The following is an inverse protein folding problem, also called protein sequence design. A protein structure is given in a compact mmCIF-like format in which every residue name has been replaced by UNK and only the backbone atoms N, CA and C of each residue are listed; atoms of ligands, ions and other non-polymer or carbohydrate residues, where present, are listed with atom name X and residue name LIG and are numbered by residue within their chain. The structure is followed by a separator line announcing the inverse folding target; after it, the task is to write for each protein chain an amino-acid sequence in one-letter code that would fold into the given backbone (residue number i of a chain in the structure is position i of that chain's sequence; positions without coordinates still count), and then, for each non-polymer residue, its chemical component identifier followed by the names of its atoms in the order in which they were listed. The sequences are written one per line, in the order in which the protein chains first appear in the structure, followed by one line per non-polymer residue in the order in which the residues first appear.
data_IF_676219644581
#
_entry.id   IF_676219644581
#
_cell.length_a   1.000
_cell.length_b   1.000
_cell.length_c   1.000
_cell.angle_alpha   90.00
_cell.angle_beta   90.00
_cell.angle_gamma   90.00
#
_symmetry.space_group_name_H-M   'P 1'
#
loop_
_entity.id
_entity.type
_entity.pdbx_description
1 polymer ?
#
# COMPACT_ATOMS: atom_id res chain seq x y z
N UNK A 1 148.45 -80.98 0.90
CA UNK A 1 148.10 -79.66 0.77
C UNK A 1 146.67 -79.81 0.45
N UNK A 2 146.16 -81.06 -0.20
CA UNK A 2 144.74 -81.19 -0.50
C UNK A 2 143.60 -81.40 0.93
N UNK A 3 143.59 -81.61 1.94
CA UNK A 3 143.01 -82.08 2.96
C UNK A 3 142.59 -80.26 3.27
N UNK A 4 143.58 -78.99 3.55
CA UNK A 4 143.43 -77.56 3.61
C UNK A 4 142.57 -76.79 2.93
N UNK A 5 142.76 -77.36 1.32
CA UNK A 5 141.51 -76.81 0.58
C UNK A 5 140.03 -77.32 1.05
N UNK A 6 140.32 -78.78 1.51
CA UNK A 6 138.79 -79.29 2.43
C UNK A 6 137.89 -78.52 2.70
N UNK A 7 138.83 -78.42 4.07
CA UNK A 7 138.46 -77.83 5.02
C UNK A 7 137.99 -76.12 5.14
N UNK A 8 139.12 -75.89 4.40
CA UNK A 8 138.94 -74.13 4.32
C UNK A 8 137.21 -74.07 3.39
N UNK A 9 136.97 -75.02 2.21
CA UNK A 9 135.58 -74.77 1.60
C UNK A 9 134.58 -75.30 2.27
N UNK A 10 134.65 -76.09 3.03
CA UNK A 10 133.59 -76.52 4.19
C UNK A 10 133.69 -75.43 5.11
N UNK A 11 134.79 -74.93 5.75
CA UNK A 11 134.38 -73.68 6.76
C UNK A 11 133.41 -72.65 6.07
N UNK A 12 133.59 -72.47 4.54
CA UNK A 12 133.29 -71.22 3.96
C UNK A 12 132.17 -71.14 3.78
N UNK A 13 131.56 -72.79 2.89
CA UNK A 13 130.09 -73.54 2.91
C UNK A 13 129.22 -73.17 4.17
N UNK A 14 129.38 -73.55 5.57
CA UNK A 14 128.99 -73.11 6.54
C UNK A 14 128.75 -71.90 6.80
N UNK A 15 129.46 -70.81 6.26
CA UNK A 15 129.46 -69.97 7.05
C UNK A 15 128.82 -68.81 5.62
N UNK A 16 128.60 -69.53 4.30
CA UNK A 16 127.38 -68.88 3.30
C UNK A 16 126.19 -69.69 3.66
N UNK A 17 126.31 -70.53 3.85
CA UNK A 17 124.67 -70.79 4.28
C UNK A 17 124.01 -70.62 5.63
N UNK A 18 124.89 -69.84 6.26
CA UNK A 18 124.10 -69.31 7.53
C UNK A 18 124.43 -67.89 7.36
N UNK A 19 125.06 -67.35 6.61
CA UNK A 19 124.60 -65.59 5.81
C UNK A 19 123.52 -65.82 5.18
N UNK A 20 123.02 -67.21 4.06
CA UNK A 20 122.08 -67.17 3.35
C UNK A 20 120.30 -67.38 4.16
N UNK A 21 120.64 -68.60 5.18
CA UNK A 21 119.70 -68.69 6.56
C UNK A 21 119.17 -67.60 7.14
N UNK A 22 120.22 -66.37 7.13
CA UNK A 22 120.59 -64.89 8.41
C UNK A 22 119.53 -64.09 7.54
N UNK A 23 120.08 -63.70 5.88
CA UNK A 23 119.26 -62.81 4.88
C UNK A 23 117.80 -63.36 4.92
N UNK A 24 117.60 -65.12 4.80
CA UNK A 24 115.84 -65.64 4.19
C UNK A 24 114.95 -65.26 5.87
N UNK A 25 115.56 -65.96 6.92
CA UNK A 25 114.81 -64.95 8.21
C UNK A 25 114.87 -64.00 8.19
N UNK A 26 115.87 -62.81 8.31
CA UNK A 26 115.51 -61.58 8.24
C UNK A 26 114.55 -60.65 7.47
N UNK A 27 114.40 -61.67 6.13
CA UNK A 27 113.26 -61.30 5.15
C UNK A 27 111.79 -62.21 5.47
N UNK A 28 111.81 -63.02 6.09
CA UNK A 28 110.37 -63.68 6.73
C UNK A 28 110.09 -62.90 8.34
N UNK A 29 111.15 -62.53 8.63
CA UNK A 29 110.78 -61.52 9.93
C UNK A 29 110.07 -60.30 9.73
N UNK A 30 110.72 -59.79 8.40
CA UNK A 30 110.42 -58.49 8.00
C UNK A 30 109.39 -58.45 7.73
N UNK A 31 108.90 -59.27 6.81
CA UNK A 31 107.06 -59.94 5.98
C UNK A 31 106.19 -60.13 7.51
N UNK A 32 106.74 -60.81 8.21
CA UNK A 32 105.70 -60.91 9.31
C UNK A 32 105.41 -59.46 10.28
N UNK A 33 106.47 -58.53 10.26
CA UNK A 33 106.50 -57.29 10.97
C UNK A 33 105.35 -56.79 10.65
N UNK A 34 105.68 -56.87 8.81
CA UNK A 34 104.86 -55.67 7.96
C UNK A 34 103.59 -56.48 8.12
N UNK A 35 103.37 -57.83 7.81
CA UNK A 35 101.83 -58.08 8.22
C UNK A 35 101.07 -57.98 9.60
N UNK A 36 102.13 -57.89 10.40
CA UNK A 36 101.38 -57.63 12.10
C UNK A 36 101.04 -56.52 11.97
N UNK A 37 101.84 -55.04 11.51
CA UNK A 37 101.73 -53.82 11.47
C UNK A 37 100.49 -53.83 10.66
N UNK A 38 100.54 -54.14 9.57
CA UNK A 38 99.21 -53.85 8.66
C UNK A 38 97.86 -54.62 9.71
N UNK A 39 98.08 -55.57 9.70
CA UNK A 39 96.68 -56.14 10.51
C UNK A 39 96.43 -55.66 12.20
N UNK A 40 97.29 -54.76 12.71
CA UNK A 40 96.97 -54.04 14.11
C UNK A 40 96.68 -52.53 13.38
N UNK A 41 96.70 -52.18 12.58
CA UNK A 41 96.41 -51.15 11.49
C UNK A 41 94.90 -51.15 11.52
N UNK A 42 94.62 -52.24 10.53
CA UNK A 42 93.29 -52.93 10.48
C UNK A 42 92.14 -52.75 11.53
N UNK A 43 92.83 -53.51 12.21
CA UNK A 43 92.23 -53.99 13.54
C UNK A 43 91.53 -52.42 14.51
N UNK A 44 93.06 -51.32 14.38
CA UNK A 44 92.54 -50.27 14.97
C UNK A 44 91.26 -49.67 14.07
N UNK A 45 91.16 -49.29 13.14
CA UNK A 45 90.17 -49.00 11.79
C UNK A 45 89.00 -49.27 12.27
N UNK A 46 88.95 -50.85 12.00
CA UNK A 46 87.69 -51.48 12.91
C UNK A 46 87.20 -51.28 14.64
N UNK A 47 88.05 -51.06 15.27
CA UNK A 47 87.32 -50.51 16.09
C UNK A 47 86.71 -49.16 16.57
N UNK A 48 87.88 -48.17 15.47
CA UNK A 48 87.24 -46.89 15.15
C UNK A 48 85.59 -47.12 14.05
N UNK A 49 85.62 -48.06 13.51
CA UNK A 49 84.20 -47.74 12.81
C UNK A 49 83.21 -48.41 13.82
N UNK A 50 83.59 -49.75 14.79
CA UNK A 50 82.48 -50.45 15.47
C UNK A 50 82.15 -49.20 16.61
N UNK A 51 83.23 -48.40 17.22
CA UNK A 51 82.62 -47.34 18.16
C UNK A 51 81.99 -46.10 17.42
N UNK A 52 82.31 -45.91 15.84
CA UNK A 52 81.24 -45.03 15.47
C UNK A 52 79.94 -45.29 15.60
N UNK A 53 79.68 -46.59 14.99
CA UNK A 53 78.38 -46.92 14.81
C UNK A 53 77.75 -47.72 16.08
N UNK A 54 78.67 -48.17 17.39
CA UNK A 54 78.06 -48.13 18.55
C UNK A 54 77.20 -46.26 19.11
N UNK A 55 77.87 -45.54 19.08
CA UNK A 55 77.89 -44.58 19.45
C UNK A 55 76.51 -43.79 18.38
N UNK A 56 76.16 -43.94 17.19
CA UNK A 56 75.22 -43.90 15.69
C UNK A 56 73.75 -44.18 16.42
N UNK A 57 74.08 -45.97 16.69
CA UNK A 57 72.91 -46.99 17.31
C UNK A 57 72.77 -46.10 18.60
N UNK A 58 73.44 -45.64 19.60
CA UNK A 58 72.81 -44.90 20.85
C UNK A 58 72.09 -43.75 21.05
N UNK A 59 73.02 -42.73 19.91
CA UNK A 59 72.27 -41.61 19.75
C UNK A 59 70.68 -41.82 19.10
N UNK A 60 70.46 -42.79 18.59
CA UNK A 60 69.37 -43.47 17.80
C UNK A 60 68.58 -44.10 18.43
N UNK A 61 69.19 -44.94 19.56
CA UNK A 61 67.97 -45.14 20.15
C UNK A 61 67.62 -44.24 21.57
N UNK A 62 68.32 -43.45 21.54
CA UNK A 62 67.92 -42.43 22.18
C UNK A 62 66.60 -41.26 22.10
N UNK A 63 67.22 -41.11 20.66
CA UNK A 63 66.04 -40.01 19.88
C UNK A 63 64.61 -40.96 19.79
N UNK A 64 65.15 -42.58 19.38
CA UNK A 64 63.56 -43.26 19.17
C UNK A 64 62.78 -42.94 20.86
N UNK A 65 63.60 -43.46 22.14
CA UNK A 65 63.15 -43.08 22.98
C UNK A 65 62.56 -41.48 23.49
N UNK A 66 63.06 -40.39 23.00
CA UNK A 66 62.53 -39.19 23.36
C UNK A 66 61.37 -39.45 22.70
N UNK A 67 61.26 -39.56 20.72
CA UNK A 67 60.22 -39.29 20.28
C UNK A 67 59.05 -40.00 20.75
N UNK A 68 59.68 -41.04 21.31
CA UNK A 68 58.15 -42.55 21.86
C UNK A 68 57.53 -41.63 22.60
N UNK A 69 58.65 -41.47 23.82
CA UNK A 69 57.88 -40.47 24.95
C UNK A 69 56.84 -39.29 24.32
N UNK A 70 57.24 -38.45 23.69
CA UNK A 70 56.42 -37.15 22.81
C UNK A 70 55.06 -37.89 22.48
N UNK A 71 55.24 -38.88 21.19
CA UNK A 71 54.01 -39.56 20.23
C UNK A 71 53.17 -39.98 21.84
N UNK A 72 53.64 -40.63 22.95
CA UNK A 72 52.87 -40.87 24.45
C UNK A 72 52.14 -39.56 24.73
N UNK A 73 52.63 -39.01 24.99
CA UNK A 73 52.52 -37.37 25.71
C UNK A 73 51.29 -36.97 24.62
N UNK A 74 51.57 -36.89 23.34
CA UNK A 74 50.91 -35.88 22.86
C UNK A 74 49.46 -37.10 22.16
N UNK A 75 49.75 -37.97 22.75
CA UNK A 75 48.36 -38.93 22.52
C UNK A 75 47.51 -38.84 23.83
N UNK A 76 48.26 -38.91 24.91
CA UNK A 76 47.31 -38.56 25.89
C UNK A 76 46.64 -37.17 25.82
N UNK A 77 47.43 -35.98 25.32
CA UNK A 77 47.01 -34.62 25.26
C UNK A 77 45.45 -34.43 24.70
N UNK A 78 45.45 -35.14 23.42
CA UNK A 78 44.83 -35.05 22.46
C UNK A 78 43.40 -36.28 22.58
N UNK A 79 43.47 -36.94 23.78
CA UNK A 79 42.50 -37.75 24.38
C UNK A 79 42.15 -36.67 25.37
N UNK A 80 42.53 -36.30 26.34
CA UNK A 80 42.16 -35.21 27.24
C UNK A 80 41.44 -33.98 26.99
N UNK A 81 42.05 -33.61 25.42
CA UNK A 81 41.53 -32.57 24.83
C UNK A 81 39.90 -33.03 24.18
N UNK A 82 39.92 -33.71 23.44
CA UNK A 82 38.54 -34.61 22.81
C UNK A 82 37.39 -34.79 23.74
N UNK A 83 38.27 -35.23 25.31
CA UNK A 83 36.92 -35.06 26.29
C UNK A 83 36.59 -34.01 26.74
N UNK A 84 37.20 -33.13 27.05
CA UNK A 84 36.75 -31.25 27.50
C UNK A 84 36.08 -31.27 26.36
N UNK A 85 36.46 -31.17 25.08
CA UNK A 85 35.43 -30.77 24.05
C UNK A 85 33.71 -31.49 24.12
N UNK A 86 34.18 -32.73 24.19
CA UNK A 86 32.75 -33.39 24.82
C UNK A 86 32.13 -32.79 26.17
N UNK A 87 32.61 -32.96 26.60
CA UNK A 87 31.93 -31.92 28.35
C UNK A 87 31.61 -30.71 27.98
N UNK A 88 31.77 -29.87 26.75
CA UNK A 88 32.12 -28.31 26.63
C UNK A 88 30.52 -28.38 25.86
N UNK A 89 30.76 -28.96 25.46
CA UNK A 89 29.37 -29.05 24.10
C UNK A 89 28.20 -29.99 25.02
N UNK A 90 28.13 -30.31 26.29
CA UNK A 90 27.11 -31.27 26.76
C UNK A 90 26.77 -29.60 27.46
N UNK A 91 27.69 -29.19 28.05
CA UNK A 91 27.00 -27.89 28.79
C UNK A 91 26.95 -26.67 28.13
N UNK A 92 27.34 -26.91 26.86
CA UNK A 92 26.86 -25.58 25.54
C UNK A 92 25.33 -26.15 25.46
N UNK A 93 25.13 -26.95 25.50
CA UNK A 93 23.23 -27.39 25.19
C UNK A 93 22.74 -27.24 26.23
N UNK A 94 23.00 -27.98 27.50
CA UNK A 94 22.49 -27.69 28.81
C UNK A 94 21.98 -25.88 29.20
N UNK A 95 23.24 -25.12 28.80
CA UNK A 95 22.85 -23.61 28.80
C UNK A 95 21.67 -22.92 27.65
N UNK A 96 22.37 -23.72 26.66
CA UNK A 96 21.42 -23.15 25.72
C UNK A 96 19.76 -23.49 25.93
N UNK A 97 19.38 -24.58 25.93
CA UNK A 97 18.01 -25.07 26.40
C UNK A 97 17.65 -24.17 27.58
N UNK A 98 18.59 -24.21 28.70
CA UNK A 98 18.12 -23.62 30.11
C UNK A 98 17.83 -21.63 29.46
N UNK A 99 18.85 -21.27 28.62
CA UNK A 99 18.22 -19.65 27.81
C UNK A 99 17.51 -19.62 27.39
N UNK A 100 16.62 -20.71 26.45
CA UNK A 100 15.54 -20.74 25.60
C UNK A 100 14.56 -20.99 25.76
N UNK A 101 14.40 -21.46 27.36
CA UNK A 101 13.63 -21.69 28.05
C UNK A 101 13.00 -20.32 29.07
N UNK A 102 14.08 -20.14 29.25
CA UNK A 102 14.11 -18.74 29.96
C UNK A 102 13.46 -17.67 29.18
N UNK A 103 14.22 -17.22 27.60
CA UNK A 103 13.74 -16.17 27.03
C UNK A 103 12.39 -16.87 26.46
N UNK A 104 11.74 -17.73 26.14
CA UNK A 104 10.38 -18.37 26.09
C UNK A 104 9.59 -17.75 26.95
N UNK A 105 9.80 -18.13 28.78
CA UNK A 105 9.34 -17.75 30.02
C UNK A 105 9.09 -16.33 29.96
N UNK A 106 9.88 -15.37 29.96
CA UNK A 106 9.77 -14.04 29.74
C UNK A 106 9.64 -13.52 29.12
N UNK A 107 9.21 -14.27 27.70
CA UNK A 107 8.15 -13.71 26.42
C UNK A 107 7.25 -13.55 26.87
N UNK A 108 6.71 -15.16 26.99
CA UNK A 108 5.62 -16.15 27.11
C UNK A 108 4.41 -15.20 28.25
N UNK A 109 5.13 -14.73 29.62
CA UNK A 109 4.53 -14.43 30.53
C UNK A 109 4.46 -12.60 30.31
N UNK A 110 5.25 -11.79 29.55
CA UNK A 110 4.92 -10.58 29.07
C UNK A 110 4.01 -10.26 28.13
N UNK A 111 3.99 -11.15 26.80
CA UNK A 111 3.54 -10.48 25.49
C UNK A 111 1.90 -10.49 25.79
N UNK A 112 1.18 -11.81 26.29
CA UNK A 112 -0.24 -12.06 25.71
C UNK A 112 -1.10 -10.82 26.45
N UNK A 113 -1.01 -10.69 28.08
CA UNK A 113 -1.92 -9.67 28.11
C UNK A 113 -1.61 -8.09 28.52
N UNK A 114 -0.21 -7.57 28.30
CA UNK A 114 0.16 -6.41 28.42
C UNK A 114 -0.30 -5.85 26.80
N UNK A 115 -0.12 -6.46 25.71
CA UNK A 115 -0.24 -6.12 24.49
C UNK A 115 -1.60 -6.17 24.15
N UNK A 116 -2.31 -7.21 24.71
CA UNK A 116 -4.24 -7.18 25.05
C UNK A 116 -4.87 -6.40 25.61
N UNK A 117 -4.13 -5.51 26.59
CA UNK A 117 -4.77 -4.35 27.59
C UNK A 117 -4.21 -2.77 26.99
N UNK A 118 -3.22 -2.99 26.27
CA UNK A 118 -2.73 -2.21 25.22
C UNK A 118 -3.77 -1.69 23.66
N UNK A 119 -3.27 -2.91 23.15
CA UNK A 119 -4.11 -2.94 21.97
C UNK A 119 -5.41 -2.48 22.36
N UNK A 120 -6.61 -2.96 23.32
CA UNK A 120 -7.91 -2.82 24.07
C UNK A 120 -8.06 -0.77 24.00
N UNK A 121 -6.94 -0.34 25.28
CA UNK A 121 -7.24 0.83 25.34
C UNK A 121 -6.91 1.72 23.66
N UNK A 122 -6.31 1.09 22.72
CA UNK A 122 -6.21 1.68 21.77
C UNK A 122 -7.24 1.78 20.31
N UNK A 123 -7.88 0.44 20.75
CA UNK A 123 -8.68 0.14 19.63
C UNK A 123 -10.31 0.07 20.35
N UNK A 124 -10.68 0.28 21.61
CA UNK A 124 -11.98 0.40 22.14
C UNK A 124 -12.23 2.15 21.51
N UNK A 125 -11.30 2.98 21.57
CA UNK A 125 -12.11 4.31 21.25
C UNK A 125 -12.36 4.48 19.93
N UNK A 126 -11.33 3.47 18.95
CA UNK A 126 -11.81 3.71 17.29
C UNK A 126 -13.06 3.05 17.12
N UNK A 127 -13.11 1.84 18.05
CA UNK A 127 -14.46 1.07 17.42
C UNK A 127 -15.60 2.02 18.27
N UNK A 128 -15.34 2.44 19.24
CA UNK A 128 -16.75 3.62 19.42
C UNK A 128 -17.07 5.02 18.99
N UNK A 129 -15.83 5.21 17.86
CA UNK A 129 -16.20 6.45 17.05
C UNK A 129 -16.48 5.69 15.25
N UNK A 130 -16.66 4.39 15.35
CA UNK A 130 -16.77 4.01 13.92
C UNK A 130 -18.03 3.71 14.42
N UNK A 131 -18.50 3.16 15.39
CA UNK A 131 -19.91 2.73 15.68
C UNK A 131 -20.74 4.34 15.76
N UNK A 132 -20.26 5.44 16.21
CA UNK A 132 -21.36 6.21 16.17
C UNK A 132 -21.30 7.15 14.81
N UNK A 133 -20.18 7.19 14.09
CA UNK A 133 -19.98 7.42 13.03
C UNK A 133 -21.18 6.76 11.84
N UNK A 134 -21.48 5.52 12.17
CA UNK A 134 -22.07 4.47 11.25
C UNK A 134 -23.79 4.90 11.66
N UNK A 135 -23.67 4.97 13.13
CA UNK A 135 -25.43 5.64 13.77
C UNK A 135 -25.26 7.32 12.69
N UNK A 136 -24.56 7.88 12.91
CA UNK A 136 -25.05 9.17 12.56
C UNK A 136 -25.26 9.01 10.93
N UNK A 137 -24.42 7.84 10.33
CA UNK A 137 -24.72 8.08 8.81
C UNK A 137 -26.12 7.16 8.54
N UNK A 138 -26.12 6.52 9.60
CA UNK A 138 -27.95 5.74 9.08
C UNK A 138 -29.16 7.17 9.60
N UNK A 139 -28.08 7.67 10.43
CA UNK A 139 -29.76 8.85 10.77
C UNK A 139 -29.71 9.68 10.06
N UNK A 140 -28.60 10.58 9.35
CA UNK A 140 -28.75 11.36 8.31
C UNK A 140 -29.49 10.83 6.86
N UNK A 141 -29.03 9.11 6.46
CA UNK A 141 -29.69 8.62 5.22
C UNK A 141 -31.23 8.65 5.49
N UNK A 142 -31.74 8.37 6.99
CA UNK A 142 -32.61 8.89 7.28
C UNK A 142 -33.96 9.63 7.33
N UNK A 143 -32.84 10.93 7.83
CA UNK A 143 -33.86 12.04 7.79
C UNK A 143 -34.07 12.90 6.03
N UNK A 144 -32.54 12.15 5.31
CA UNK A 144 -32.52 12.40 3.96
C UNK A 144 -33.94 12.09 3.02
N UNK A 145 -34.22 10.56 3.20
CA UNK A 145 -35.15 10.03 2.46
C UNK A 145 -36.52 10.58 3.21
N UNK A 146 -36.67 10.81 4.16
CA UNK A 146 -38.04 11.81 4.44
C UNK A 146 -37.84 13.06 4.33
N UNK A 147 -36.74 13.41 4.23
CA UNK A 147 -36.84 15.17 3.60
C UNK A 147 -37.80 14.94 1.99
N UNK A 148 -36.64 13.97 1.14
CA UNK A 148 -37.24 13.79 0.06
C UNK A 148 -38.19 13.57 -0.30
N UNK A 149 -39.04 12.65 0.73
CA UNK A 149 -40.06 12.15 0.66
C UNK A 149 -41.23 12.88 0.33
N UNK A 150 -41.19 14.05 1.49
CA UNK A 150 -41.85 15.23 2.09
C UNK A 150 -42.06 16.72 0.72
N UNK A 151 -40.59 16.51 -0.09
CA UNK A 151 -40.05 17.22 -1.40
C UNK A 151 -41.10 16.57 -2.21
N UNK A 152 -41.14 15.03 -2.70
CA UNK A 152 -41.98 14.49 -3.74
C UNK A 152 -43.44 15.07 -3.25
N UNK A 153 -43.83 14.74 -2.15
CA UNK A 153 -45.32 15.03 -2.12
C UNK A 153 -45.89 16.86 -2.04
N UNK A 154 -44.68 17.46 -1.91
CA UNK A 154 -45.03 19.55 -1.89
C UNK A 154 -45.11 19.38 -3.38
N UNK A 155 -44.11 18.71 -4.21
CA UNK A 155 -44.05 18.98 -6.14
C UNK A 155 -45.69 18.23 -6.45
N UNK A 156 -45.65 17.14 -6.02
CA UNK A 156 -46.72 16.55 -6.22
C UNK A 156 -48.10 17.36 -6.26
N UNK A 157 -48.37 18.04 -4.80
CA UNK A 157 -49.18 18.58 -4.40
C UNK A 157 -49.13 20.26 -5.34
N UNK A 158 -48.15 20.81 -5.67
CA UNK A 158 -47.83 21.79 -6.63
C UNK A 158 -48.33 21.55 -7.81
N UNK A 159 -48.27 20.55 -8.71
CA UNK A 159 -48.08 20.08 -9.49
C UNK A 159 -49.72 20.13 -9.96
N UNK A 160 -50.65 19.53 -8.89
CA UNK A 160 -52.22 19.47 -8.67
C UNK A 160 -52.74 20.41 -8.79
N UNK A 161 -52.34 21.39 -8.00
CA UNK A 161 -52.49 22.93 -7.93
C UNK A 161 -52.59 23.30 -9.22
N UNK A 162 -51.35 23.45 -9.96
CA UNK A 162 -50.98 23.88 -11.45
C UNK A 162 -51.94 23.44 -12.34
N UNK A 163 -52.35 22.13 -12.23
CA UNK A 163 -53.37 21.65 -13.29
C UNK A 163 -54.83 22.06 -12.90
N UNK A 164 -54.72 21.75 -11.62
CA UNK A 164 -56.55 22.82 -11.39
C UNK A 164 -56.65 24.16 -11.46
N UNK A 165 -55.42 24.99 -11.15
CA UNK A 165 -55.65 26.08 -11.82
C UNK A 165 -55.55 26.59 -13.37
N UNK A 166 -54.99 25.63 -14.35
CA UNK A 166 -54.71 25.51 -15.54
C UNK A 166 -56.41 25.60 -15.82
N UNK A 167 -57.28 24.34 -15.48
CA UNK A 167 -58.15 24.07 -15.61
C UNK A 167 -58.89 25.05 -15.13
N UNK A 168 -58.92 25.64 -14.23
CA UNK A 168 -59.83 27.03 -13.80
C UNK A 168 -59.61 28.06 -14.80
N UNK A 169 -58.50 28.57 -14.84
CA UNK A 169 -58.00 29.19 -15.99
C UNK A 169 -59.12 28.82 -17.54
N UNK A 170 -59.16 27.89 -17.94
CA UNK A 170 -59.07 27.67 -19.17
C UNK A 170 -61.16 27.45 -19.02
N UNK A 171 -61.73 27.17 -17.58
CA UNK A 171 -63.27 26.94 -17.49
C UNK A 171 -63.74 28.13 -17.34
N UNK A 172 -63.01 29.56 -16.95
CA UNK A 172 -63.03 30.97 -17.03
C UNK A 172 -63.01 31.50 -18.35
N UNK A 173 -62.48 31.08 -19.33
CA UNK A 173 -62.08 31.55 -20.53
C UNK A 173 -62.91 31.01 -21.43
N UNK A 174 -63.47 29.82 -21.18
CA UNK A 174 -64.66 28.79 -21.78
C UNK A 174 -66.02 29.40 -21.29
N UNK A 175 -66.25 29.85 -20.24
CA UNK A 175 -67.54 30.71 -19.28
C UNK A 175 -67.47 32.44 -20.32
N UNK A 176 -66.29 32.90 -20.17
CA UNK A 176 -66.56 34.00 -21.19
C UNK A 176 -66.69 33.91 -22.30
N UNK A 177 -66.25 32.80 -22.70
CA UNK A 177 -66.57 32.43 -24.51
C UNK A 177 -67.96 32.16 -24.98
N UNK A 178 -68.63 31.68 -24.06
CA UNK A 178 -70.00 30.97 -24.25
C UNK A 178 -71.14 31.97 -24.53
N UNK A 179 -71.25 32.88 -24.03
CA UNK A 179 -72.58 33.82 -23.90
C UNK A 179 -71.47 35.52 -24.13
N UNK A 180 -72.06 36.13 -25.67
CA UNK A 180 -71.89 37.13 -26.17
C UNK A 180 -72.30 37.96 -24.84
N UNK A 181 -73.63 37.77 -24.47
CA UNK A 181 -74.38 38.53 -23.53
C UNK A 181 -73.41 39.15 -21.82
N UNK A 182 -72.64 37.93 -21.88
CA UNK A 182 -71.96 37.86 -20.52
C UNK A 182 -70.46 38.45 -20.80
N UNK A 183 -70.15 38.63 -21.61
CA UNK A 183 -68.67 39.47 -22.46
C UNK A 183 -69.30 41.17 -22.43
N UNK A 184 -70.75 41.33 -22.70
CA UNK A 184 -71.19 42.50 -22.59
C UNK A 184 -70.88 43.07 -21.20
N UNK A 185 -71.98 42.49 -20.36
CA UNK A 185 -72.08 42.66 -19.25
C UNK A 185 -70.61 42.52 -18.49
N UNK A 186 -69.44 42.07 -18.37
CA UNK A 186 -68.25 42.35 -18.06
C UNK A 186 -67.25 43.86 -18.81
N UNK A 187 -67.69 44.06 -19.73
CA UNK A 187 -67.55 44.98 -20.55
C UNK A 187 -67.60 46.03 -20.01
N UNK A 188 -69.40 46.62 -19.25
CA UNK A 188 -70.06 47.63 -18.68
C UNK A 188 -69.51 47.27 -17.39
N UNK A 189 -69.28 46.34 -16.50
CA UNK A 189 -68.98 46.45 -15.42
C UNK A 189 -67.42 47.04 -14.56
N UNK A 190 -66.66 47.13 -15.90
CA UNK A 190 -65.26 47.61 -15.87
C UNK A 190 -65.40 48.64 -16.06
N UNK A 191 -66.56 49.23 -17.23
CA UNK A 191 -66.48 50.60 -17.36
C UNK A 191 -66.93 51.39 -15.86
N UNK A 192 -67.91 51.06 -15.46
CA UNK A 192 -68.53 51.35 -14.24
C UNK A 192 -67.77 51.30 -13.42
N UNK A 193 -66.86 50.61 -12.94
CA UNK A 193 -65.69 50.44 -11.86
C UNK A 193 -64.62 51.61 -11.85
N UNK A 194 -64.50 52.13 -13.82
CA UNK A 194 -63.70 53.11 -13.97
C UNK A 194 -64.21 54.44 -13.85
N UNK A 195 -65.32 54.34 -14.13
CA UNK A 195 -66.03 56.02 -13.78
C UNK A 195 -66.10 56.03 -12.41
N UNK A 196 -66.42 55.18 -11.41
CA UNK A 196 -66.02 55.02 -10.26
C UNK A 196 -65.22 55.55 -9.48
N UNK A 197 -63.71 55.19 -9.96
CA UNK A 197 -62.62 55.24 -9.32
C UNK A 197 -61.95 56.97 -10.21
N UNK A 198 -63.08 57.28 -10.79
CA UNK A 198 -62.60 58.41 -11.94
C UNK A 198 -63.44 59.46 -10.90
N UNK A 199 -64.14 59.10 -10.10
CA UNK A 199 -64.92 60.03 -8.71
C UNK A 199 -66.23 61.01 -9.26
N UNK A 200 -66.36 59.99 -10.40
CA UNK A 200 -68.33 59.78 -10.77
C UNK A 200 -68.86 59.13 -10.05
N UNK A 201 -69.77 59.70 -9.53
CA UNK A 201 -70.74 58.88 -8.25
C UNK A 201 -72.38 58.01 -9.96
N UNK A 202 -72.61 57.39 -9.29
CA UNK A 202 -74.08 56.26 -9.93
C UNK A 202 -75.23 57.59 -9.88
N UNK A 203 -75.92 57.54 -10.67
CA UNK A 203 -77.20 57.91 -11.06
C UNK A 203 -77.20 59.50 -10.22
N UNK A 204 -76.22 60.24 -10.27
CA UNK A 204 -75.69 61.59 -10.30
C UNK A 204 -74.76 62.05 -11.38
N UNK A 205 -73.91 61.83 -11.21
CA UNK A 205 -73.13 62.25 -12.63
C UNK A 205 -73.08 61.01 -13.76
N UNK A 206 -73.48 59.83 -13.70
CA UNK A 206 -73.40 59.16 -14.65
C UNK A 206 -74.66 57.82 -14.96
N UNK A 207 -75.52 57.40 -15.29
CA UNK A 207 -76.49 56.99 -15.54
C UNK A 207 -76.33 55.52 -16.54
N UNK A 208 -76.65 54.35 -16.30
CA UNK A 208 -76.45 52.88 -17.08
C UNK A 208 -77.87 52.70 -17.69
N UNK A 209 -77.76 52.14 -18.53
CA UNK A 209 -78.93 51.49 -19.27
C UNK A 209 -80.34 51.94 -19.46
N UNK A 210 -80.29 53.65 -19.63
CA UNK A 210 -81.37 53.86 -19.45
C UNK A 210 -82.18 53.63 -21.17
N UNK A 211 -82.86 53.58 -21.32
CA UNK A 211 -83.62 53.45 -22.70
C UNK A 211 -84.21 54.89 -22.66
N UNK A 212 -83.56 55.38 -24.08
CA UNK A 212 -83.97 57.05 -24.19
C UNK A 212 -84.52 56.93 -25.81
N UNK A 213 -86.19 57.13 -25.41
CA UNK A 213 -86.80 57.41 -26.36
C UNK A 213 -86.86 58.41 -27.43
N UNK A 214 -85.99 58.80 -28.65
CA UNK A 214 -86.24 59.84 -29.42
C UNK A 214 -87.45 60.95 -29.91
N UNK A 215 -87.62 61.89 -29.98
CA UNK A 215 -88.58 62.49 -30.55
C UNK A 215 -89.12 61.81 -32.10
N UNK A 216 -88.63 61.33 -32.55
CA UNK A 216 -88.80 60.40 -33.61
C UNK A 216 -89.19 58.66 -33.57
N UNK A 217 -89.69 58.65 -32.17
CA UNK A 217 -90.12 57.55 -32.19
C UNK A 217 -89.00 56.41 -31.51
N UNK A 218 -87.68 56.12 -32.31
CA UNK A 218 -86.47 55.00 -32.34
C UNK A 218 -86.24 55.37 -30.48
N UNK A 219 -85.79 53.99 -30.50
CA UNK A 219 -85.03 53.68 -28.98
C UNK A 219 -84.18 53.29 -28.68
N UNK A 220 -83.27 54.33 -28.67
CA UNK A 220 -81.88 54.37 -28.26
C UNK A 220 -81.66 53.81 -26.58
N UNK A 221 -80.90 52.97 -26.48
CA UNK A 221 -80.43 52.32 -25.26
C UNK A 221 -78.69 52.45 -25.36
N UNK A 222 -77.97 53.08 -24.98
CA UNK A 222 -76.51 53.38 -24.60
C UNK A 222 -76.45 52.22 -23.45
N UNK A 223 -75.18 51.92 -23.10
CA UNK A 223 -74.20 51.25 -21.68
C UNK A 223 -74.03 52.68 -21.01
N UNK A 224 -73.67 53.89 -21.34
CA UNK A 224 -73.64 55.04 -20.33
C UNK A 224 -73.78 55.93 -20.65
N UNK A 225 -74.28 57.10 -19.60
CA UNK A 225 -74.74 58.25 -20.38
C UNK A 225 -73.90 58.94 -18.59
N UNK A 226 -72.75 59.97 -19.41
CA UNK A 226 -72.07 61.11 -18.21
C UNK A 226 -72.99 62.34 -18.12
N UNK A 227 -73.16 62.68 -17.40
CA UNK A 227 -74.13 64.28 -17.61
C UNK A 227 -72.89 65.18 -17.07
N UNK A 228 -72.89 66.02 -18.04
CA UNK A 228 -72.19 67.51 -17.61
C UNK A 228 -72.87 68.55 -17.31
N UNK A 229 -72.22 69.84 -16.50
CA UNK A 229 -72.85 70.93 -16.62
C UNK A 229 -72.93 71.41 -18.02
N UNK A 230 -74.21 72.52 -17.92
CA UNK A 230 -74.94 72.92 -18.66
C UNK A 230 -76.11 71.86 -19.76
N UNK A 231 -76.21 70.71 -19.05
CA UNK A 231 -77.51 70.24 -19.72
C UNK A 231 -76.93 69.07 -20.92
N UNK A 232 -75.58 69.07 -21.26
CA UNK A 232 -74.74 68.66 -21.86
C UNK A 232 -74.34 66.99 -21.58
N UNK A 233 -74.59 66.04 -22.26
CA UNK A 233 -74.43 64.28 -22.12
C UNK A 233 -73.31 63.65 -22.79
N UNK A 234 -72.21 63.28 -22.35
CA UNK A 234 -71.76 62.27 -23.36
C UNK A 234 -72.01 60.82 -23.02
N UNK A 235 -72.15 59.95 -24.22
CA UNK A 235 -72.77 58.65 -24.63
C UNK A 235 -71.34 57.93 -24.40
N UNK A 236 -71.37 56.66 -24.15
CA UNK A 236 -70.18 55.73 -23.87
C UNK A 236 -70.57 54.82 -24.03
N UNK A 237 -70.23 53.71 -25.27
CA UNK A 237 -70.35 52.71 -25.60
C UNK A 237 -69.05 51.54 -25.41
N UNK A 238 -69.13 50.17 -24.39
CA UNK A 238 -68.33 49.66 -24.39
C UNK A 238 -68.11 48.21 -25.11
N UNK A 239 -67.99 48.42 -26.14
CA UNK A 239 -67.39 47.21 -26.87
C UNK A 239 -66.14 46.66 -26.66
N UNK A 240 -66.35 44.97 -25.97
CA UNK A 240 -65.33 44.37 -26.20
C UNK A 240 -65.41 43.05 -27.26
N UNK A 241 -64.09 43.33 -27.61
CA UNK A 241 -63.68 42.23 -28.71
C UNK A 241 -63.00 40.91 -28.04
N UNK A 242 -63.34 40.19 -27.34
CA UNK A 242 -62.32 39.47 -26.25
C UNK A 242 -61.72 38.30 -27.36
N UNK A 243 -62.41 37.95 -28.36
CA UNK A 243 -62.23 36.53 -29.01
C UNK A 243 -61.50 36.73 -30.21
N UNK A 244 -61.47 37.97 -30.61
CA UNK A 244 -60.58 38.46 -31.73
C UNK A 244 -59.09 38.39 -31.25
N UNK A 245 -59.32 39.25 -30.07
CA UNK A 245 -57.68 39.61 -29.13
C UNK A 245 -57.11 38.04 -28.46
N UNK A 246 -57.93 36.78 -28.38
CA UNK A 246 -57.71 35.64 -27.76
C UNK A 246 -56.94 34.80 -28.89
N UNK A 247 -58.19 35.03 -29.89
CA UNK A 247 -57.48 34.60 -31.18
C UNK A 247 -56.42 34.68 -31.88
N UNK A 248 -56.11 35.65 -31.76
CA UNK A 248 -54.54 36.95 -32.20
C UNK A 248 -54.02 36.22 -31.41
N UNK A 249 -53.92 36.02 -29.93
CA UNK A 249 -52.92 35.66 -28.93
C UNK A 249 -52.41 34.22 -29.30
N UNK A 250 -53.15 33.44 -29.71
CA UNK A 250 -53.44 31.96 -29.37
C UNK A 250 -52.48 31.84 -31.44
N UNK A 251 -53.18 32.25 -32.10
CA UNK A 251 -52.15 31.74 -33.33
C UNK A 251 -50.99 32.45 -33.64
N UNK A 252 -49.88 31.46 -33.96
CA UNK A 252 -48.29 31.36 -34.51
C UNK A 252 -48.25 32.27 -35.69
N UNK A 253 -49.08 31.89 -36.65
CA UNK A 253 -49.14 32.73 -38.35
C UNK A 253 -49.55 34.00 -38.06
N UNK A 254 -48.73 34.88 -38.46
CA UNK A 254 -48.60 36.12 -38.68
C UNK A 254 -49.84 36.74 -39.48
N UNK A 255 -49.81 35.91 -40.53
CA UNK A 255 -50.81 36.49 -41.46
C UNK A 255 -52.32 36.31 -41.33
N UNK A 256 -52.40 35.19 -40.65
CA UNK A 256 -54.09 34.84 -39.87
C UNK A 256 -53.70 36.01 -38.67
N UNK A 257 -52.96 36.53 -38.49
CA UNK A 257 -53.19 37.48 -36.93
C UNK A 257 -53.58 38.78 -37.53
N UNK A 258 -52.81 39.14 -38.35
CA UNK A 258 -52.93 40.25 -38.94
C UNK A 258 -54.95 40.57 -39.99
N UNK A 259 -55.32 39.56 -39.96
CA UNK A 259 -56.41 39.31 -40.35
C UNK A 259 -58.06 39.42 -39.41
N UNK A 260 -57.52 38.85 -38.03
CA UNK A 260 -58.55 38.42 -37.12
C UNK A 260 -57.63 39.92 -36.47
N UNK A 261 -56.86 40.75 -36.10
CA UNK A 261 -56.49 41.91 -35.46
C UNK A 261 -57.23 43.37 -36.21
N UNK A 262 -58.00 43.00 -37.64
CA UNK A 262 -58.73 43.25 -38.36
C UNK A 262 -59.91 43.55 -37.81
N UNK A 263 -60.58 42.30 -37.37
CA UNK A 263 -61.96 42.07 -36.99
C UNK A 263 -61.90 42.36 -35.11
N UNK A 264 -60.94 42.65 -34.95
CA UNK A 264 -60.92 43.45 -33.61
C UNK A 264 -61.36 44.94 -33.04
N UNK A 265 -60.75 45.64 -34.16
CA UNK A 265 -61.25 47.09 -34.20
C UNK A 265 -62.59 47.50 -34.72
#
# INVERSE_FOLDING_TARGET
MEILYLLTGLVIGLVFGWIIKLLISKSESGRLEERNKHLQEDNIEKESELNAEREKTFKLNSDLSSLQADYDNLQEKLAEQKGEIEELQEKFIKEFENLANKIFEEKSSKFTEQNKTQLKEILDPLKERISEFQNKVEETNKESIDRNAALRQQLSSLKEMNLQMSQDAQNLTNALKGEVKTMGNWGEMILERILEISGLEKDREYIIQESVTTEDGKRLQPDVIVKLPDKKNIIIDSKVSLLAYEKYTSLDDEKEKQIVLKEHI
#
